data_IF_421638890846
#
_entry.id   IF_421638890846
#
_cell.length_a   1.000
_cell.length_b   1.000
_cell.length_c   1.000
_cell.angle_alpha   90.00
_cell.angle_beta   90.00
_cell.angle_gamma   90.00
#
_symmetry.space_group_name_H-M   'P 1'
#
loop_
_entity.id
_entity.type
_entity.pdbx_description
1 polymer ?
#
# COMPACT_ATOMS: atom_id res chain seq x y z
N UNK A 1 16.31 12.31 10.96
CA UNK A 1 16.66 10.83 11.27
C UNK A 1 15.51 10.15 10.04
N UNK A 2 14.58 10.80 9.93
CA UNK A 2 13.29 10.64 8.53
C UNK A 2 14.50 10.77 7.73
N UNK A 3 15.03 12.16 6.82
CA UNK A 3 15.72 12.34 5.82
C UNK A 3 16.90 11.40 5.70
N UNK A 4 17.95 10.67 6.73
CA UNK A 4 18.47 10.13 7.10
C UNK A 4 18.19 8.63 6.40
N UNK A 5 16.85 8.13 7.23
CA UNK A 5 15.98 6.77 6.72
C UNK A 5 15.66 7.05 4.80
N UNK A 6 15.35 7.94 4.69
CA UNK A 6 14.99 8.45 3.02
C UNK A 6 16.31 7.71 2.26
N UNK A 7 17.42 8.45 2.43
CA UNK A 7 18.28 8.52 2.30
C UNK A 7 19.52 7.14 2.78
N UNK A 8 19.12 6.60 3.29
CA UNK A 8 19.40 5.11 3.68
C UNK A 8 18.97 4.05 2.61
N UNK A 9 17.52 4.08 2.22
CA UNK A 9 17.10 3.06 1.06
C UNK A 9 17.78 4.01 -0.25
N UNK A 10 17.59 5.14 -0.50
CA UNK A 10 18.65 5.53 -1.98
C UNK A 10 19.70 4.84 -1.77
N UNK A 11 20.76 4.87 -0.90
CA UNK A 11 22.10 4.58 -0.78
C UNK A 11 21.91 3.11 -1.12
N UNK A 12 21.45 1.72 -0.42
CA UNK A 12 20.84 0.57 -0.74
C UNK A 12 20.54 0.80 -2.42
N UNK A 13 19.28 1.30 -2.20
CA UNK A 13 19.39 0.95 -4.09
C UNK A 13 20.34 1.34 -5.13
N UNK A 14 20.83 2.71 -4.62
CA UNK A 14 22.54 2.77 -5.77
C UNK A 14 23.30 1.56 -5.02
N UNK A 15 23.71 1.21 -4.11
CA UNK A 15 25.23 0.25 -3.41
C UNK A 15 24.30 -1.57 -4.48
N UNK A 16 22.99 -1.55 -4.36
CA UNK A 16 22.35 -2.30 -4.80
C UNK A 16 22.62 -2.69 -6.85
N UNK A 17 22.46 -1.69 -7.09
CA UNK A 17 22.67 -1.44 -8.85
C UNK A 17 24.35 -1.01 -9.25
N UNK A 18 25.04 -0.78 -8.29
CA UNK A 18 26.71 -1.15 -8.70
C UNK A 18 27.02 -2.16 -9.44
N UNK A 19 26.77 -3.12 -8.93
CA UNK A 19 27.51 -4.51 -9.43
C UNK A 19 26.83 -4.93 -11.08
N UNK A 20 25.25 -4.46 -11.14
CA UNK A 20 24.83 -4.70 -12.31
C UNK A 20 25.28 -3.58 -13.34
N UNK A 21 25.83 -2.42 -12.99
CA UNK A 21 26.31 -1.37 -14.13
C UNK A 21 27.45 -1.73 -14.31
N UNK A 22 28.29 -2.89 -13.78
CA UNK A 22 29.39 -2.86 -14.42
C UNK A 22 29.57 -4.22 -15.07
N UNK A 23 28.66 -4.86 -14.84
CA UNK A 23 28.26 -5.94 -15.83
C UNK A 23 28.17 -6.20 -17.31
N UNK A 24 27.53 -4.84 -17.62
CA UNK A 24 26.74 -4.24 -18.77
C UNK A 24 24.97 -4.23 -18.57
N UNK A 25 24.44 -2.97 -18.13
CA UNK A 25 23.32 -2.89 -17.44
C UNK A 25 21.80 -3.24 -18.48
N UNK A 26 22.35 -3.15 -19.78
CA UNK A 26 21.34 -3.16 -20.49
C UNK A 26 20.87 -4.87 -20.93
N UNK A 27 21.70 -5.71 -20.87
CA UNK A 27 21.64 -7.19 -20.38
C UNK A 27 20.92 -7.88 -19.61
N UNK A 28 21.40 -7.81 -18.40
CA UNK A 28 21.41 -8.40 -17.23
C UNK A 28 19.90 -7.90 -16.79
N UNK A 29 19.44 -6.39 -16.79
CA UNK A 29 18.07 -6.04 -17.00
C UNK A 29 16.57 -7.07 -17.93
N UNK A 30 17.25 -7.00 -18.70
CA UNK A 30 16.58 -7.42 -19.97
C UNK A 30 16.34 -8.87 -20.03
N UNK A 31 17.39 -10.13 -19.09
CA UNK A 31 17.15 -11.37 -19.33
C UNK A 31 16.61 -11.47 -17.85
N UNK A 32 16.82 -10.63 -16.69
CA UNK A 32 15.92 -11.05 -15.31
C UNK A 32 17.15 -11.81 -14.01
N UNK A 33 18.31 -11.93 -14.67
CA UNK A 33 19.11 -12.24 -13.85
C UNK A 33 19.91 -11.83 -13.24
N UNK A 34 19.39 -11.04 -11.88
CA UNK A 34 20.25 -10.22 -10.89
C UNK A 34 20.72 -11.03 -10.09
N UNK A 35 21.90 -10.51 -9.73
CA UNK A 35 22.60 -11.34 -8.32
C UNK A 35 21.84 -11.01 -7.33
N UNK A 36 21.98 -12.01 -6.45
CA UNK A 36 20.96 -12.49 -5.51
C UNK A 36 21.45 -11.22 -3.94
N UNK A 37 22.61 -10.55 -3.97
CA UNK A 37 22.86 -9.80 -3.13
C UNK A 37 22.19 -8.56 -3.89
N UNK A 38 22.11 -8.17 -4.90
CA UNK A 38 21.72 -6.93 -5.89
C UNK A 38 20.01 -7.04 -5.51
N UNK A 39 19.09 -8.38 -6.13
CA UNK A 39 17.70 -8.42 -5.39
C UNK A 39 17.68 -8.16 -3.81
N UNK A 40 18.49 -8.64 -2.92
CA UNK A 40 18.45 -8.51 -1.69
C UNK A 40 18.65 -6.75 -0.98
N UNK A 41 19.06 -6.02 -1.71
CA UNK A 41 19.38 -4.39 -1.52
C UNK A 41 18.53 -3.83 -1.63
N UNK A 42 17.41 -4.36 -3.14
CA UNK A 42 16.60 -3.72 -3.75
C UNK A 42 15.09 -3.94 -2.84
N UNK A 43 14.80 -4.74 -2.05
CA UNK A 43 14.00 -5.81 -1.28
C UNK A 43 14.10 -4.65 0.09
N UNK A 44 14.93 -4.62 0.54
CA UNK A 44 15.90 -3.60 1.83
C UNK A 44 15.24 -1.92 1.15
N UNK A 45 16.02 -1.60 0.02
CA UNK A 45 15.40 -0.23 -0.58
C UNK A 45 13.97 -0.19 -0.34
N UNK A 46 13.49 -0.75 -1.05
CA UNK A 46 11.62 -1.03 -1.08
C UNK A 46 11.45 -1.00 0.27
N UNK A 47 11.39 -1.92 1.13
CA UNK A 47 10.80 -1.82 2.60
C UNK A 47 11.06 -0.61 3.27
N UNK A 48 12.18 0.46 3.23
CA UNK A 48 12.48 1.65 3.82
C UNK A 48 11.57 2.37 3.22
N UNK A 49 11.20 2.60 1.88
CA UNK A 49 10.36 3.27 0.71
C UNK A 49 9.29 3.63 0.97
N UNK A 50 8.96 1.66 1.01
CA UNK A 50 7.29 1.97 1.58
C UNK A 50 7.02 1.98 3.12
N UNK A 51 7.73 2.17 3.74
CA UNK A 51 7.58 2.45 5.31
C UNK A 51 6.84 2.03 5.77
N UNK A 52 7.38 0.12 5.17
CA UNK A 52 6.83 -0.86 6.36
C UNK A 52 7.96 -1.36 7.90
N UNK A 53 7.26 -1.54 8.56
CA UNK A 53 7.78 -1.43 10.04
C UNK A 53 9.12 -2.58 9.69
N UNK A 54 10.12 -2.06 10.51
CA UNK A 54 10.51 -1.49 11.12
C UNK A 54 11.32 0.13 10.86
N UNK A 55 11.08 0.75 9.13
CA UNK A 55 11.04 1.59 8.71
C UNK A 55 10.29 2.56 8.42
N UNK A 56 8.91 2.48 9.06
CA UNK A 56 7.86 3.22 9.40
C UNK A 56 8.55 4.56 9.62
N UNK A 57 9.22 4.73 10.62
CA UNK A 57 9.62 5.66 11.61
C UNK A 57 9.59 7.39 10.83
N UNK A 58 9.91 7.31 9.27
CA UNK A 58 10.17 8.25 8.56
C UNK A 58 8.98 8.82 8.08
N UNK A 59 7.52 7.79 8.10
CA UNK A 59 6.15 8.51 8.19
C UNK A 59 5.41 9.63 8.76
N UNK A 60 6.07 9.08 10.28
CA UNK A 60 5.49 9.51 11.53
C UNK A 60 5.62 11.26 11.31
N UNK A 61 4.33 11.84 11.55
CA UNK A 61 4.24 12.98 11.31
C UNK A 61 5.27 13.72 12.69
N UNK A 62 6.18 14.82 12.56
CA UNK A 62 7.16 15.02 13.37
C UNK A 62 6.42 16.43 14.33
N UNK A 63 5.40 17.02 14.00
CA UNK A 63 4.42 18.16 14.21
C UNK A 63 3.30 18.29 14.12
N UNK A 64 2.25 18.75 15.24
CA UNK A 64 0.91 18.54 15.05
C UNK A 64 0.20 20.19 14.12
N UNK A 65 1.46 20.51 12.90
CA UNK A 65 1.06 21.20 11.68
C UNK A 65 -0.20 20.66 11.08
N UNK A 66 -1.20 21.25 10.82
CA UNK A 66 -2.50 21.24 9.85
C UNK A 66 -1.51 20.76 8.69
N UNK A 67 -1.37 19.83 8.06
CA UNK A 67 -0.83 19.46 6.80
C UNK A 67 -1.80 19.44 6.09
N UNK A 68 -1.46 20.42 4.77
CA UNK A 68 -2.51 20.36 3.67
C UNK A 68 -2.52 19.12 2.92
N UNK A 69 -3.88 19.10 2.00
CA UNK A 69 -4.30 17.80 1.70
C UNK A 69 -2.98 17.22 0.55
N UNK A 70 -2.25 18.25 -0.34
CA UNK A 70 -1.28 17.79 -1.26
C UNK A 70 -0.15 17.51 -0.47
N UNK A 71 0.68 18.16 0.84
CA UNK A 71 1.25 18.05 1.41
C UNK A 71 1.39 16.21 2.26
N UNK A 72 0.03 16.14 2.40
CA UNK A 72 -0.36 14.73 3.05
C UNK A 72 -0.32 13.53 1.75
N UNK A 73 -0.74 14.03 0.73
CA UNK A 73 -0.26 13.40 -0.58
C UNK A 73 0.58 12.60 -0.89
N UNK A 74 1.68 13.67 -0.92
CA UNK A 74 2.96 13.71 -1.73
C UNK A 74 3.90 13.25 -0.47
N UNK A 75 3.57 13.52 0.72
CA UNK A 75 4.85 13.37 1.49
C UNK A 75 4.40 12.14 2.09
N UNK A 76 3.05 11.10 2.15
CA UNK A 76 2.98 10.30 2.70
C UNK A 76 2.44 8.94 1.82
N UNK A 77 1.92 9.33 0.90
CA UNK A 77 1.51 8.19 -0.06
C UNK A 77 2.39 7.82 -1.40
N UNK A 78 2.92 9.43 -2.30
CA UNK A 78 3.92 9.15 -3.19
C UNK A 78 5.37 8.16 -2.77
N UNK A 79 5.76 8.48 -1.71
CA UNK A 79 7.39 7.68 -1.67
C UNK A 79 6.60 6.38 -1.55
N UNK A 80 5.61 5.83 -0.39
CA UNK A 80 5.05 4.29 -0.41
C UNK A 80 4.82 4.09 -1.78
N UNK A 81 3.93 4.74 -2.27
CA UNK A 81 3.49 3.81 -3.83
C UNK A 81 5.35 3.87 -4.75
N UNK A 82 6.05 4.44 -4.61
CA UNK A 82 7.44 4.19 -5.17
C UNK A 82 8.25 2.86 -4.64
N UNK A 83 7.97 2.89 -3.35
CA UNK A 83 8.31 1.67 -2.43
C UNK A 83 7.99 0.36 -2.93
N UNK A 84 6.55 0.18 -3.15
CA UNK A 84 5.67 -0.59 -3.09
C UNK A 84 5.97 -1.34 -4.97
N UNK A 85 6.12 0.00 -5.63
CA UNK A 85 6.57 -0.70 -6.74
C UNK A 85 7.99 -1.10 -7.18
N UNK A 86 8.94 -0.75 -6.76
CA UNK A 86 9.81 -0.85 -6.57
C UNK A 86 9.87 -2.39 -6.17
N UNK A 87 8.85 -2.87 -4.74
CA UNK A 87 8.97 -4.03 -4.46
C UNK A 87 8.62 -4.91 -5.51
N UNK A 88 6.98 -4.58 -6.14
CA UNK A 88 6.94 -5.49 -7.28
C UNK A 88 7.83 -5.58 -7.83
N UNK A 89 8.65 -4.74 -8.86
CA UNK A 89 9.70 -4.87 -9.98
C UNK A 89 10.50 -5.90 -9.22
N UNK A 90 11.36 -5.59 -7.87
CA UNK A 90 11.96 -6.39 -7.46
C UNK A 90 11.75 -7.87 -7.74
N UNK A 91 10.47 -8.69 -7.01
CA UNK A 91 9.84 -9.42 -6.92
C UNK A 91 9.98 -10.01 -8.65
N UNK A 92 9.60 -9.37 -9.52
CA UNK A 92 9.44 -9.66 -10.83
C UNK A 92 10.82 -9.94 -11.86
N UNK A 93 11.61 -9.53 -11.45
CA UNK A 93 13.40 -9.55 -11.30
C UNK A 93 13.81 -11.02 -10.80
N UNK A 94 13.50 -11.46 -9.73
CA UNK A 94 13.90 -12.41 -9.09
C UNK A 94 13.04 -13.29 -9.32
N UNK A 95 12.57 -13.46 -9.48
CA UNK A 95 11.38 -14.56 -10.41
C UNK A 95 11.23 -15.99 -9.53
N UNK A 96 11.02 -17.15 -9.57
CA UNK A 96 11.09 -17.72 -8.90
C UNK A 96 12.09 -18.17 -7.55
N UNK A 97 13.35 -17.38 -8.07
CA UNK A 97 14.18 -17.76 -6.95
C UNK A 97 14.06 -16.51 -5.33
N UNK A 98 13.40 -15.56 -5.81
CA UNK A 98 13.40 -15.00 -4.68
C UNK A 98 11.99 -14.58 -4.39
N UNK A 99 12.11 -16.04 -3.17
CA UNK A 99 10.93 -16.38 -2.13
C UNK A 99 11.23 -16.14 -0.77
N UNK A 100 10.33 -14.91 -0.47
CA UNK A 100 10.26 -14.74 1.44
C UNK A 100 10.29 -16.34 2.25
N UNK A 101 11.42 -16.14 3.24
CA UNK A 101 11.12 -17.44 4.12
C UNK A 101 10.06 -16.80 4.94
N UNK A 102 9.44 -17.74 5.74
CA UNK A 102 8.10 -18.35 6.58
C UNK A 102 8.33 -17.09 7.56
N UNK A 103 9.58 -17.05 8.55
CA UNK A 103 10.08 -16.17 9.13
C UNK A 103 9.70 -14.94 8.92
N UNK A 104 10.17 -14.73 7.76
CA UNK A 104 10.14 -12.95 6.86
C UNK A 104 9.04 -12.52 6.97
N UNK A 105 7.93 -13.41 6.49
CA UNK A 105 6.62 -12.96 6.28
C UNK A 105 5.73 -13.29 7.94
N UNK A 106 6.23 -13.77 8.26
CA UNK A 106 5.75 -13.35 10.05
C UNK A 106 5.95 -12.07 10.67
N UNK A 107 7.11 -11.92 10.25
CA UNK A 107 7.33 -10.61 11.05
C UNK A 107 6.93 -9.52 10.06
N UNK A 108 6.57 -10.09 8.78
CA UNK A 108 6.07 -8.53 8.54
C UNK A 108 3.81 -8.81 8.95
N UNK A 109 3.80 -9.75 9.19
CA UNK A 109 2.36 -10.26 9.68
C UNK A 109 2.40 -9.61 11.15
N UNK A 110 3.21 -9.33 11.78
CA UNK A 110 3.74 -9.12 13.17
C UNK A 110 3.69 -7.17 13.04
N UNK A 111 3.86 -7.19 12.31
CA UNK A 111 3.98 -5.61 11.84
C UNK A 111 3.08 -4.94 11.22
N UNK A 112 2.28 -5.84 10.62
CA UNK A 112 0.69 -5.42 10.41
C UNK A 112 -0.12 -5.47 11.77
N UNK A 113 -0.09 -6.07 12.11
CA UNK A 113 -0.74 -6.35 13.46
C UNK A 113 -0.54 -5.14 14.53
N UNK A 114 1.07 -4.40 14.60
CA UNK A 114 1.38 -3.40 15.54
C UNK A 114 1.30 -2.05 14.51
N UNK A 115 1.15 -1.95 13.32
CA UNK A 115 0.12 -0.86 12.66
C UNK A 115 -1.38 -0.59 13.04
N UNK A 116 -1.90 -1.90 13.04
CA UNK A 116 -3.62 -1.92 13.07
C UNK A 116 -3.84 -1.35 14.47
N UNK A 117 -3.10 -2.03 15.29
CA UNK A 117 -3.32 -1.56 17.08
C UNK A 117 -2.88 -0.13 16.78
N UNK A 118 -1.96 0.15 16.49
CA UNK A 118 -1.28 1.54 16.87
C UNK A 118 -2.24 2.70 16.13
N UNK A 119 -3.16 2.36 14.86
CA UNK A 119 -3.92 2.81 13.91
C UNK A 119 -5.45 3.03 15.14
N UNK A 120 -5.77 1.60 15.60
CA UNK A 120 -7.03 1.70 16.88
C UNK A 120 -6.43 2.70 17.72
N UNK A 121 -5.85 2.81 18.13
CA UNK A 121 -5.16 3.48 19.89
C UNK A 121 -5.26 4.91 19.12
N UNK A 122 -4.64 4.89 18.22
CA UNK A 122 -4.37 6.65 17.77
C UNK A 122 -5.44 7.49 18.07
N UNK A 123 -5.01 8.58 19.18
CA UNK A 123 -5.79 9.59 19.44
C UNK A 123 -5.97 10.65 18.29
N UNK A 124 -4.73 10.97 17.95
CA UNK A 124 -4.78 12.17 16.86
C UNK A 124 -4.68 11.74 15.60
N UNK A 125 -5.70 12.44 14.90
CA UNK A 125 -6.06 12.17 13.56
C UNK A 125 -5.19 11.72 12.72
N UNK A 126 -3.86 12.39 12.83
CA UNK A 126 -2.59 12.53 11.71
C UNK A 126 -2.22 11.34 12.18
N UNK A 127 -1.69 10.82 13.00
CA UNK A 127 -1.10 9.52 13.42
C UNK A 127 -1.97 8.60 13.02
N UNK A 128 -3.60 8.13 13.18
CA UNK A 128 -4.67 7.35 12.68
C UNK A 128 -4.13 7.34 11.46
N UNK A 129 -4.24 8.45 10.43
CA UNK A 129 -4.37 8.89 8.91
C UNK A 129 -2.96 7.66 8.73
N UNK A 130 -2.02 7.95 9.30
CA UNK A 130 -0.38 7.75 8.93
C UNK A 130 -0.75 6.10 8.93
N UNK A 131 -1.02 5.50 10.74
CA UNK A 131 -1.03 4.38 10.73
C UNK A 131 -1.50 3.46 9.61
N UNK A 132 -3.05 3.93 9.45
CA UNK A 132 -4.17 2.93 8.45
C UNK A 132 -3.07 3.24 7.42
N UNK A 133 -2.44 3.99 6.46
CA UNK A 133 -1.85 3.97 5.23
C UNK A 133 -0.68 2.81 5.10
N UNK A 134 0.12 2.79 6.68
CA UNK A 134 0.86 1.93 6.39
C UNK A 134 0.98 0.58 6.66
N UNK A 135 -0.41 0.15 7.13
CA UNK A 135 -0.99 -0.91 7.63
C UNK A 135 -1.46 -1.50 5.94
N UNK A 136 -1.95 -0.86 5.17
CA UNK A 136 -2.61 -1.18 3.81
C UNK A 136 -1.28 -1.22 3.10
N UNK A 137 -0.43 -0.39 3.01
CA UNK A 137 0.86 -0.80 2.27
C UNK A 137 1.40 -2.04 2.85
N UNK A 138 1.71 -2.62 4.06
CA UNK A 138 2.20 -3.76 5.06
C UNK A 138 1.48 -4.82 4.14
N UNK A 139 -0.15 -4.34 4.12
CA UNK A 139 -0.88 -5.32 3.48
C UNK A 139 -0.47 -5.89 1.70
N UNK A 140 -0.23 -4.36 1.48
CA UNK A 140 0.55 -5.09 -0.28
C UNK A 140 1.86 -5.41 -0.61
N UNK A 141 2.77 -5.62 0.56
CA UNK A 141 4.39 -5.89 0.33
C UNK A 141 3.78 -7.41 0.77
N UNK A 142 3.25 -8.27 1.82
CA UNK A 142 2.65 -9.29 2.52
C UNK A 142 2.17 -9.85 1.08
N UNK A 143 1.40 -9.68 0.54
CA UNK A 143 0.31 -10.24 -0.46
C UNK A 143 1.66 -10.32 -1.69
N UNK A 144 2.90 -9.37 -2.34
CA UNK A 144 3.88 -9.47 -2.86
C UNK A 144 4.45 -10.19 -2.40
N UNK A 145 4.87 -10.80 -1.17
CA UNK A 145 5.93 -11.54 -0.36
C UNK A 145 5.40 -12.97 -0.44
N UNK A 146 4.01 -13.77 -1.01
CA UNK A 146 3.72 -14.45 -0.98
C UNK A 146 3.20 -14.99 -2.95
N UNK A 147 3.87 -14.21 -3.47
CA UNK A 147 3.62 -14.57 -4.95
C UNK A 147 4.29 -15.50 -5.53
N UNK A 148 4.21 -16.74 -5.71
CA UNK A 148 5.18 -17.90 -6.17
C UNK A 148 4.51 -18.04 -7.27
N UNK A 149 3.35 -17.24 -7.85
CA UNK A 149 3.30 -17.68 -9.40
C UNK A 149 3.34 -16.25 -10.47
N UNK A 150 3.64 -15.98 -11.45
CA UNK A 150 3.47 -14.98 -12.09
C UNK A 150 2.10 -14.62 -12.45
N UNK A 151 1.38 -14.55 -11.91
CA UNK A 151 -0.38 -14.30 -12.01
C UNK A 151 -0.14 -12.99 -11.58
N UNK A 152 -1.34 -12.22 -11.84
CA UNK A 152 -1.97 -10.17 -11.21
C UNK A 152 -2.02 -10.72 -10.01
N UNK A 153 -0.91 -10.18 -9.41
CA UNK A 153 -0.46 -10.77 -7.92
C UNK A 153 -1.03 -10.12 -6.87
N UNK A 154 -2.13 -10.54 -6.24
CA UNK A 154 -2.67 -9.61 -4.88
C UNK A 154 -1.66 -8.61 -4.57
N UNK A 155 -0.94 -8.22 -4.44
CA UNK A 155 0.43 -7.30 -4.59
C UNK A 155 -0.23 -5.93 -5.66
N UNK A 156 -0.77 -6.35 -7.00
CA UNK A 156 -1.40 -5.26 -7.88
C UNK A 156 -2.65 -4.70 -7.35
N UNK A 157 -3.08 -5.69 -6.72
CA UNK A 157 -4.12 -5.48 -6.42
C UNK A 157 -4.37 -4.61 -4.88
N UNK A 158 -3.76 -4.85 -4.04
CA UNK A 158 -3.58 -4.00 -2.92
C UNK A 158 -2.95 -2.84 -3.06
N UNK A 159 -2.22 -2.55 -3.80
CA UNK A 159 -0.79 -1.84 -4.28
C UNK A 159 -2.53 -0.55 -4.90
N UNK A 160 -3.08 -1.41 -5.86
CA UNK A 160 -4.43 -0.93 -6.08
C UNK A 160 -5.34 0.17 -5.48
N UNK A 161 -5.88 -0.19 -4.53
CA UNK A 161 -6.10 -0.62 -3.35
C UNK A 161 -5.99 0.86 -2.74
N UNK A 162 -4.28 0.52 -2.37
CA UNK A 162 -4.19 1.93 -1.20
C UNK A 162 -4.08 2.86 -2.23
N UNK A 163 -3.56 2.68 -3.51
CA UNK A 163 -3.19 4.44 -4.19
C UNK A 163 -4.51 4.95 -4.89
N UNK A 164 -5.86 4.14 -5.36
CA UNK A 164 -6.72 4.75 -5.24
C UNK A 164 -8.02 4.86 -4.39
N UNK A 165 -7.76 3.63 -3.32
CA UNK A 165 -8.64 4.08 -1.97
C UNK A 165 -8.17 5.04 -1.05
N UNK A 166 -6.93 4.88 -0.72
CA UNK A 166 -6.25 5.63 0.30
C UNK A 166 -6.14 6.77 -0.31
N UNK A 167 -5.76 7.44 -1.35
CA UNK A 167 -5.81 8.64 -2.21
C UNK A 167 -7.75 9.33 -2.01
N UNK A 168 -8.77 8.67 -2.62
CA UNK A 168 -10.38 9.27 -2.13
C UNK A 168 -10.24 8.96 -0.72
N UNK A 169 -9.65 8.02 0.00
CA UNK A 169 -10.22 8.49 1.80
C UNK A 169 -9.36 9.51 2.00
N UNK A 170 -8.39 10.11 1.50
CA UNK A 170 -7.74 11.23 2.18
C UNK A 170 -8.64 12.25 1.46
N UNK A 171 -8.61 12.24 0.26
CA UNK A 171 -9.81 13.43 -0.34
C UNK A 171 -10.89 13.31 -0.09
N UNK A 172 -11.84 12.46 0.07
CA UNK A 172 -12.53 12.15 1.12
C UNK A 172 -13.21 12.90 2.23
N UNK A 173 -12.09 12.90 3.09
CA UNK A 173 -12.01 13.44 4.88
C UNK A 173 -12.06 15.28 4.69
N UNK A 174 -11.56 15.66 3.34
CA UNK A 174 -11.78 17.29 3.09
C UNK A 174 -13.05 17.02 2.34
N UNK A 175 -13.60 16.37 1.46
CA UNK A 175 -15.25 16.54 1.16
C UNK A 175 -16.19 16.56 2.23
N UNK A 176 -15.98 15.67 3.14
CA UNK A 176 -16.59 14.91 4.15
C UNK A 176 -16.60 16.47 5.01
N UNK A 177 -15.72 17.14 5.35
CA UNK A 177 -15.71 18.18 6.27
C UNK A 177 -15.91 19.12 5.63
N UNK A 178 -15.65 19.69 4.66
CA UNK A 178 -16.29 21.18 3.43
C UNK A 178 -18.02 20.65 3.46
N UNK A 179 -18.15 19.35 3.10
CA UNK A 179 -19.75 19.75 2.47
C UNK A 179 -20.79 18.90 3.28
N UNK A 180 -20.09 17.81 4.54
CA UNK A 180 -20.73 16.73 5.03
C UNK A 180 -20.87 15.35 3.57
N UNK A 181 -20.03 15.14 3.00
CA UNK A 181 -20.83 14.46 1.93
C UNK A 181 -19.57 12.91 2.49
N UNK A 182 -20.30 12.19 2.39
CA UNK A 182 -19.58 11.37 3.26
C UNK A 182 -18.99 9.99 2.61
N UNK A 183 -19.72 9.71 0.93
CA UNK A 183 -19.48 8.81 0.28
C UNK A 183 -18.23 8.48 -0.69
N UNK A 184 -17.33 9.97 -0.48
CA UNK A 184 -15.82 9.10 -0.51
C UNK A 184 -14.83 8.69 0.35
N UNK A 185 -15.19 9.34 1.21
CA UNK A 185 -14.41 8.69 2.25
C UNK A 185 -14.35 7.60 2.66
N UNK A 186 -15.99 7.23 2.78
CA UNK A 186 -16.09 5.68 3.14
C UNK A 186 -16.15 5.13 1.91
N UNK A 187 -16.08 5.09 0.79
CA UNK A 187 -15.65 3.96 -0.59
C UNK A 187 -14.17 3.91 -0.87
N UNK A 188 -13.57 4.92 -0.02
CA UNK A 188 -11.91 4.51 -0.15
C UNK A 188 -11.77 4.01 1.55
N UNK A 189 -12.23 4.24 2.01
CA UNK A 189 -12.18 3.21 3.45
C UNK A 189 -12.16 1.91 3.23
N UNK A 190 -13.65 1.08 2.82
CA UNK A 190 -14.02 0.26 2.17
C UNK A 190 -13.27 -0.74 0.93
N UNK A 191 -12.52 0.31 0.50
CA UNK A 191 -11.35 0.01 -1.01
C UNK A 191 -10.10 -0.82 -0.08
N UNK A 192 -9.52 0.08 1.46
CA UNK A 192 -8.37 -0.23 1.90
C UNK A 192 -9.05 -1.36 3.02
N UNK A 193 -10.06 -1.76 3.52
CA UNK A 193 -10.89 -2.53 4.21
C UNK A 193 -11.38 -3.87 3.16
N UNK A 194 -11.13 -3.90 2.04
CA UNK A 194 -11.24 -5.10 1.74
C UNK A 194 -12.37 -5.58 1.28
N UNK A 195 -13.28 -4.78 1.20
CA UNK A 195 -14.77 -4.58 0.82
C UNK A 195 -15.00 -5.61 -0.29
N UNK A 196 -16.12 -6.48 -1.00
CA UNK A 196 -16.68 -6.87 -1.52
C UNK A 196 -16.85 -5.92 -2.77
N UNK A 197 -16.61 -6.12 -4.16
CA UNK A 197 -16.41 -5.31 -5.46
C UNK A 197 -15.73 -3.82 -5.55
N UNK A 198 -14.23 -3.92 -4.40
CA UNK A 198 -13.07 -3.14 -4.60
C UNK A 198 -11.88 -4.07 -4.91
N UNK A 199 -10.88 -2.92 -4.96
CA UNK A 199 -9.37 -3.82 -5.68
C UNK A 199 -9.09 -4.45 -4.46
N UNK A 200 -9.02 -4.03 -3.38
CA UNK A 200 -8.35 -4.44 -1.70
C UNK A 200 -9.69 -6.13 -1.70
N UNK A 201 -10.45 -6.15 -2.13
CA UNK A 201 -11.03 -7.69 -2.24
C UNK A 201 -10.42 -8.17 -2.81
N UNK A 202 -9.60 -8.09 -3.84
CA UNK A 202 -9.47 -9.16 -4.85
C UNK A 202 -7.79 -9.13 -4.65
N UNK A 203 -7.52 -8.63 -3.76
CA UNK A 203 -6.19 -9.01 -3.24
C UNK A 203 -6.14 -10.23 -2.40
N UNK A 204 -7.14 -10.31 -1.56
CA UNK A 204 -7.64 -11.50 -0.54
C UNK A 204 -7.12 -13.01 -1.28
N UNK A 205 -7.65 -13.19 -2.12
CA UNK A 205 -7.50 -14.51 -3.03
C UNK A 205 -6.13 -15.31 -2.83
N UNK A 206 -4.91 -14.02 -3.16
CA UNK A 206 -3.43 -14.26 -2.95
C UNK A 206 -3.18 -14.52 -1.24
N UNK A 207 -3.93 -13.79 -0.11
CA UNK A 207 -3.61 -14.05 1.18
C UNK A 207 -4.19 -15.37 1.41
N UNK A 208 -5.31 -16.23 0.89
CA UNK A 208 -5.82 -17.19 1.50
C UNK A 208 -5.03 -18.51 1.32
N UNK A 209 -4.20 -18.35 0.17
CA UNK A 209 -3.22 -19.17 -0.23
C UNK A 209 -2.38 -19.40 0.93
N UNK A 210 -2.21 -18.90 1.93
CA UNK A 210 -1.31 -18.88 3.15
C UNK A 210 -1.63 -20.39 3.82
N UNK A 211 -3.49 -20.65 3.79
CA UNK A 211 -4.08 -21.59 4.19
C UNK A 211 -3.33 -23.40 3.67
N UNK A 212 -3.15 -23.14 2.15
CA UNK A 212 -2.46 -24.08 1.57
C UNK A 212 -1.01 -24.45 1.34
N UNK A 213 -0.76 -23.60 1.91
CA UNK A 213 0.91 -23.55 1.80
C UNK A 213 1.33 -24.35 2.80
N UNK A 214 0.24 -24.98 3.63
CA UNK A 214 1.21 -25.82 4.85
C UNK A 214 1.49 -25.29 6.22
N UNK A 215 0.88 -26.07 7.54
CA UNK A 215 1.07 -25.69 8.86
C UNK A 215 2.69 -24.35 9.03
N UNK A 216 3.12 -23.82 8.51
CA UNK A 216 4.12 -23.04 8.55
C UNK A 216 3.36 -22.12 8.63
N UNK A 217 2.48 -21.81 7.25
CA UNK A 217 2.22 -20.48 7.36
C UNK A 217 1.10 -19.93 7.97
N UNK A 218 0.25 -20.52 8.64
CA UNK A 218 -0.72 -20.46 9.92
C UNK A 218 -0.49 -19.46 11.10
N UNK A 219 0.26 -18.94 11.23
CA UNK A 219 0.91 -18.26 12.13
C UNK A 219 0.88 -16.66 11.34
N UNK A 220 1.51 -16.58 10.33
CA UNK A 220 1.08 -15.24 9.05
C UNK A 220 -0.25 -15.19 8.60
N UNK A 221 -0.93 -15.98 8.82
CA UNK A 221 -2.35 -16.24 7.97
C UNK A 221 -3.27 -15.41 9.07
N UNK A 222 -3.03 -16.01 10.94
CA UNK A 222 -3.84 -15.92 11.54
C UNK A 222 -3.61 -14.61 12.25
N UNK A 223 -2.21 -13.49 11.91
CA UNK A 223 -2.26 -12.57 12.25
C UNK A 223 -2.33 -11.73 11.43
N UNK A 224 -2.37 -11.96 10.05
CA UNK A 224 -3.22 -11.01 9.28
C UNK A 224 -4.39 -10.47 8.99
N UNK A 225 -5.32 -11.76 9.48
CA UNK A 225 -6.43 -12.11 9.86
C UNK A 225 -7.10 -10.73 10.91
N UNK A 226 -5.75 -11.37 12.06
CA UNK A 226 -6.14 -10.53 13.06
C UNK A 226 -5.78 -9.14 12.80
N UNK A 227 -4.72 -8.68 12.53
CA UNK A 227 -4.63 -7.05 12.05
C UNK A 227 -5.34 -6.46 11.10
N UNK A 228 -5.76 -7.14 9.93
CA UNK A 228 -6.58 -6.84 9.28
C UNK A 228 -8.25 -6.19 10.12
N UNK A 229 -8.90 -7.44 10.40
CA UNK A 229 -10.12 -7.17 11.33
C UNK A 229 -9.87 -5.88 12.40
N UNK A 230 -9.12 -5.88 13.57
CA UNK A 230 -8.55 -4.72 13.53
C UNK A 230 -8.70 -3.05 12.81
N UNK A 231 -7.88 -3.53 11.49
CA UNK A 231 -7.76 -2.16 10.32
C UNK A 231 -9.38 -1.77 10.00
N UNK A 232 -9.90 -2.81 9.86
CA UNK A 232 -11.50 -2.78 9.39
C UNK A 232 -12.15 -1.84 10.65
N UNK A 233 -11.73 -2.43 12.00
CA UNK A 233 -12.57 -1.52 13.11
C UNK A 233 -12.30 -0.22 13.34
N UNK A 234 -11.06 -0.11 13.12
CA UNK A 234 -10.24 1.55 12.92
C UNK A 234 -10.81 2.45 12.22
N UNK A 235 -10.90 1.85 10.55
CA UNK A 235 -11.25 2.68 9.89
C UNK A 235 -12.91 2.91 10.28
N UNK A 236 -14.24 1.73 10.58
CA UNK A 236 -15.25 1.77 11.05
C UNK A 236 -15.36 2.72 12.07
N UNK A 237 -14.52 2.78 13.23
CA UNK A 237 -14.66 3.95 14.25
C UNK A 237 -14.41 5.58 13.54
N UNK A 238 -13.61 5.44 12.66
CA UNK A 238 -13.79 7.37 12.11
C UNK A 238 -14.73 7.91 11.86
N UNK A 239 -16.42 6.79 11.04
CA UNK A 239 -17.08 7.10 10.62
C UNK A 239 -18.28 7.37 11.79
N UNK A 240 -17.76 6.79 12.91
CA UNK A 240 -18.88 6.96 14.58
C UNK A 240 -18.30 8.18 14.92
N UNK A 241 -17.21 9.20 14.92
CA UNK A 241 -16.67 10.10 15.86
C UNK A 241 -17.49 11.13 14.67
N UNK A 242 -18.41 12.16 14.76
CA UNK A 242 -18.48 13.21 14.12
C UNK A 242 -17.98 14.59 14.69
N UNK A 243 -16.73 14.57 13.88
CA UNK A 243 -16.03 15.26 14.08
C UNK A 243 -16.57 16.88 12.79
N UNK A 244 -16.79 17.66 13.51
CA UNK A 244 -18.05 19.27 13.24
C UNK A 244 -18.00 19.20 11.80
N UNK A 245 -18.18 18.88 11.13
CA UNK A 245 -19.18 19.29 10.12
C UNK A 245 -19.34 20.97 9.96
N UNK A 246 -18.26 21.37 10.19
CA UNK A 246 -18.49 23.20 9.78
C UNK A 246 -18.24 23.58 8.49
N UNK A 247 -19.55 23.93 7.75
CA UNK A 247 -19.02 24.21 6.70
C UNK A 247 -17.99 25.12 6.56
N UNK A 248 -16.99 24.73 5.94
CA UNK A 248 -15.82 25.58 5.95
C UNK A 248 -15.93 26.52 4.52
N UNK A 249 -16.47 27.83 4.12
CA UNK A 249 -16.41 28.52 3.54
C UNK A 249 -15.50 28.33 2.34
N UNK A 250 -15.09 27.12 2.03
CA UNK A 250 -13.53 27.01 0.62
C UNK A 250 -13.86 27.69 -0.64
N UNK A 251 -13.26 28.20 -0.83
CA UNK A 251 -12.98 29.41 -2.27
C UNK A 251 -13.42 28.17 -3.48
N UNK A 252 -13.98 28.49 -4.48
CA UNK A 252 -15.33 27.62 -5.39
C UNK A 252 -14.02 26.86 -6.13
N UNK A 253 -12.94 27.65 -6.27
CA UNK A 253 -11.89 26.75 -6.97
C UNK A 253 -11.39 25.86 -6.17
N UNK A 254 -11.28 25.56 -5.37
CA UNK A 254 -10.81 24.85 -4.43
C UNK A 254 -12.13 23.28 -4.32
N UNK A 255 -13.34 23.65 -4.30
CA UNK A 255 -14.25 23.07 -4.48
C UNK A 255 -14.25 21.80 -5.60
N UNK A 256 -13.96 22.91 -6.52
CA UNK A 256 -14.21 22.02 -8.30
C UNK A 256 -12.94 20.87 -8.18
N UNK A 257 -11.67 21.84 -7.73
CA UNK A 257 -10.58 20.82 -7.48
C UNK A 257 -10.83 19.36 -6.63
N UNK A 258 -11.34 19.60 -5.33
CA UNK A 258 -12.00 18.65 -4.71
C UNK A 258 -12.59 17.38 -5.25
N UNK A 259 -13.65 17.65 -5.96
CA UNK A 259 -15.19 17.07 -6.80
C UNK A 259 -14.26 16.20 -7.91
N UNK A 260 -13.22 17.23 -8.70
CA UNK A 260 -12.42 16.52 -9.78
C UNK A 260 -11.53 15.38 -8.92
N UNK A 261 -11.16 15.48 -8.49
CA UNK A 261 -10.16 14.51 -7.72
C UNK A 261 -10.87 13.55 -6.83
N UNK A 262 -12.49 13.58 -6.22
CA UNK A 262 -12.80 12.54 -5.59
C UNK A 262 -12.96 11.85 -7.19
N UNK A 263 -13.79 12.36 -7.77
CA UNK A 263 -14.53 11.70 -9.19
C UNK A 263 -12.86 10.98 -10.50
N UNK A 264 -12.11 11.40 -10.25
CA UNK A 264 -10.32 10.89 -10.48
C UNK A 264 -10.12 9.56 -10.15
N UNK A 265 -10.27 9.78 -8.94
CA UNK A 265 -9.77 8.84 -8.07
C UNK A 265 -11.33 7.83 -7.70
N UNK A 266 -11.91 8.05 -7.61
CA UNK A 266 -13.37 7.34 -7.16
C UNK A 266 -14.04 6.40 -8.42
N UNK A 267 -13.93 7.09 -9.86
CA UNK A 267 -14.22 6.31 -11.27
C UNK A 267 -13.65 4.93 -11.44
N UNK A 268 -12.10 5.50 -11.30
CA UNK A 268 -11.07 3.96 -11.41
C UNK A 268 -10.98 3.14 -10.11
N UNK A 269 -11.01 3.43 -8.98
CA UNK A 269 -11.78 2.88 -7.98
C UNK A 269 -12.52 1.63 -8.42
N UNK A 270 -13.69 2.14 -8.49
CA UNK A 270 -15.10 1.98 -8.81
C UNK A 270 -15.42 0.54 -10.45
N UNK A 271 -14.35 1.08 -11.17
CA UNK A 271 -14.68 0.05 -12.16
C UNK A 271 -13.56 -0.92 -12.09
N UNK A 272 -12.06 -0.67 -11.51
CA UNK A 272 -11.21 -1.79 -11.34
C UNK A 272 -11.87 -3.29 -9.99
N UNK A 273 -12.72 -2.47 -9.47
CA UNK A 273 -13.40 -3.38 -8.30
C UNK A 273 -14.75 -4.22 -8.97
N UNK A 274 -15.46 -3.12 -9.89
CA UNK A 274 -16.20 -4.04 -10.69
C UNK A 274 -15.90 -4.58 -11.89
N UNK A 275 -15.51 -4.35 -12.38
CA UNK A 275 -14.39 -4.78 -13.70
C UNK A 275 -13.27 -5.38 -13.34
N UNK A 276 -12.50 -6.46 -12.49
CA UNK A 276 -11.38 -6.62 -12.49
C UNK A 276 -10.80 -7.15 -13.89
N UNK A 277 -10.83 -7.72 -15.08
CA UNK A 277 -10.54 -8.14 -16.06
C UNK A 277 -10.06 -7.19 -16.85
N UNK A 278 -11.21 -6.13 -17.25
CA UNK A 278 -10.87 -4.82 -18.03
C UNK A 278 -9.60 -3.90 -17.26
N UNK A 279 -9.46 -3.89 -16.05
CA UNK A 279 -8.65 -3.30 -15.32
C UNK A 279 -7.27 -4.25 -15.61
N UNK A 280 -7.33 -5.85 -15.32
CA UNK A 280 -5.99 -6.45 -16.21
C UNK A 280 -5.45 -6.34 -17.54
N UNK A 281 -6.55 -6.09 -18.27
CA UNK A 281 -5.66 -5.98 -19.76
C UNK A 281 -5.21 -4.84 -19.94
N UNK A 282 -5.98 -3.71 -19.35
CA UNK A 282 -5.15 -2.57 -19.38
C UNK A 282 -4.21 -2.80 -18.12
N UNK A 283 -3.68 -3.26 -17.25
CA UNK A 283 -2.40 -3.25 -16.93
C UNK A 283 -1.67 -4.08 -17.90
N UNK A 284 -1.87 -4.64 -18.93
CA UNK A 284 -1.10 -5.48 -19.71
C UNK A 284 -0.72 -6.84 -18.96
N UNK A 285 -1.79 -7.40 -17.78
CA UNK A 285 -1.67 -8.44 -17.20
C UNK A 285 -2.36 -9.70 -17.85
N UNK A 286 -3.14 -9.65 -18.41
CA UNK A 286 -4.01 -10.47 -19.25
C UNK A 286 -2.97 -11.83 -19.94
N UNK A 287 -2.07 -11.32 -20.62
CA UNK A 287 -0.67 -11.87 -21.29
C UNK A 287 -0.01 -13.00 -20.56
N UNK A 288 -0.66 -12.99 -19.41
CA UNK A 288 0.60 -13.84 -18.19
C UNK A 288 -0.51 -14.92 -18.22
N UNK A 289 -1.69 -15.63 -18.37
CA UNK A 289 -2.63 -16.38 -18.16
C UNK A 289 -2.42 -16.94 -19.50
N UNK A 290 -1.47 -18.04 -19.98
CA UNK A 290 -1.49 -18.76 -20.91
C UNK A 290 -1.51 -19.81 -20.05
N UNK A 291 -2.98 -21.16 -20.96
CA UNK A 291 -2.98 -21.73 -20.53
C UNK A 291 -1.82 -23.25 -19.91
#
# INVERSE_FOLDING_TARGET
EARILSMLGALFLLIGLLPAGAAGPAQEFATGTLPPETLFLMLIASAIRAGVYPFHLWLLPRTRSKLNLSERLLDHMAPVLCGLWLFGWTFQLGGAALTLAPLVLTLLALTLLATAIAAWTAEDQLHYVTFVLIGSAGVAVLAGGLAHNPGPSGMFWATTAFALGGGLWLVGDQVWRAWGWQLPVSFGALALAGVPFTPGFLAQPSLSRLLSGGIVYWPVFLLYVIAQGILIAALLRSWSTPEQAGAQDLPQSYTARLMFASLALGLPLAISGILPHFTETLAGLSNTVAP
#
